data_IF_743282317146
#
_entry.id   IF_743282317146
#
_cell.length_a   1.000
_cell.length_b   1.000
_cell.length_c   1.000
_cell.angle_alpha   90.00
_cell.angle_beta   90.00
_cell.angle_gamma   90.00
#
_symmetry.space_group_name_H-M   'P 1'
#
loop_
_entity.id
_entity.type
_entity.pdbx_description
1 polymer ?
#
# COMPACT_ATOMS: atom_id res chain seq x y z
N UNK A 1 9.22 14.67 35.72
CA UNK A 1 9.84 13.85 34.88
C UNK A 1 9.10 14.02 33.48
N UNK A 2 10.36 14.92 32.68
CA UNK A 2 9.66 15.45 30.94
C UNK A 2 9.58 13.88 30.42
N UNK A 3 8.84 14.03 30.22
CA UNK A 3 8.23 12.43 29.09
C UNK A 3 8.87 13.25 27.87
N UNK A 4 10.00 12.72 27.25
CA UNK A 4 10.41 13.20 26.09
C UNK A 4 9.62 12.50 24.89
N UNK A 5 8.54 13.33 24.36
CA UNK A 5 7.56 12.90 23.28
C UNK A 5 8.68 12.39 22.25
N UNK A 6 9.02 11.39 22.10
CA UNK A 6 9.11 10.89 20.91
C UNK A 6 8.25 11.28 19.93
N UNK A 7 8.05 12.73 19.67
CA UNK A 7 7.43 13.51 18.30
C UNK A 7 7.81 11.99 17.11
N UNK A 8 7.07 11.34 16.72
CA UNK A 8 7.28 10.29 15.65
C UNK A 8 8.45 11.29 14.58
N UNK A 9 8.94 10.84 13.94
CA UNK A 9 9.79 12.06 12.39
C UNK A 9 9.27 12.31 11.60
N UNK A 10 8.89 13.08 11.07
CA UNK A 10 8.21 13.48 10.46
C UNK A 10 8.66 13.42 8.80
N UNK A 11 10.21 13.49 8.55
CA UNK A 11 10.79 13.16 8.02
C UNK A 11 10.82 11.92 7.15
N UNK A 12 10.70 12.36 5.78
CA UNK A 12 11.13 10.78 4.73
C UNK A 12 12.79 10.06 5.29
N UNK A 13 12.49 8.69 4.91
CA UNK A 13 13.17 7.78 5.58
C UNK A 13 14.42 8.34 4.92
N UNK A 14 15.91 8.09 5.11
CA UNK A 14 17.00 8.80 4.09
C UNK A 14 17.58 6.77 3.90
N UNK A 15 16.87 6.55 2.55
CA UNK A 15 17.74 5.61 1.71
C UNK A 15 18.76 5.79 1.47
N UNK A 16 20.27 5.20 2.27
CA UNK A 16 21.40 4.88 1.71
C UNK A 16 21.62 4.16 0.07
N UNK A 17 22.26 4.31 -0.68
CA UNK A 17 22.43 4.14 -2.18
C UNK A 17 22.75 2.99 -2.38
N UNK A 18 23.76 2.11 -1.22
CA UNK A 18 24.03 1.16 -0.70
C UNK A 18 23.07 0.14 -0.67
N UNK A 19 21.72 0.55 -0.16
CA UNK A 19 20.48 -0.09 0.24
C UNK A 19 19.42 -0.09 -0.82
N UNK A 20 19.87 0.50 -1.90
CA UNK A 20 19.08 0.51 -3.31
C UNK A 20 19.54 -0.38 -4.25
N UNK A 21 18.70 -1.07 -5.31
CA UNK A 21 19.25 -1.91 -6.28
C UNK A 21 20.00 -1.02 -7.10
N UNK A 22 21.20 -1.62 -7.75
CA UNK A 22 22.18 -1.26 -8.74
C UNK A 22 21.01 -0.30 -9.84
N UNK A 23 21.44 0.52 -10.34
CA UNK A 23 20.38 1.38 -11.17
C UNK A 23 20.46 0.61 -12.78
N UNK A 24 21.25 -0.34 -12.79
CA UNK A 24 21.10 -1.33 -13.93
C UNK A 24 20.20 -2.36 -13.90
N UNK A 25 19.64 -2.50 -12.30
CA UNK A 25 18.75 -3.98 -11.77
C UNK A 25 17.21 -2.88 -12.40
N UNK A 26 17.21 -1.54 -11.49
CA UNK A 26 16.23 -1.05 -11.95
C UNK A 26 15.97 -0.28 -12.92
N UNK A 27 17.06 -0.33 -13.45
CA UNK A 27 16.80 0.03 -15.32
C UNK A 27 17.92 -0.65 -16.12
N UNK A 28 17.22 -2.01 -16.38
CA UNK A 28 18.39 -3.10 -17.32
C UNK A 28 17.69 -2.64 -18.87
N UNK A 29 18.26 -1.93 -19.70
CA UNK A 29 18.26 -1.72 -20.82
C UNK A 29 19.18 -1.61 -21.55
N UNK A 30 19.35 -2.58 -22.79
CA UNK A 30 20.57 -2.85 -23.49
C UNK A 30 20.63 -1.62 -24.36
N UNK A 31 18.98 -0.91 -24.75
CA UNK A 31 19.25 0.34 -26.02
C UNK A 31 18.97 1.76 -25.21
N UNK A 32 19.39 2.43 -25.28
CA UNK A 32 19.09 4.13 -25.10
C UNK A 32 17.91 4.18 -25.54
N UNK A 33 17.27 3.34 -26.28
CA UNK A 33 16.01 4.04 -26.94
C UNK A 33 14.86 3.78 -26.36
N UNK A 34 14.59 2.49 -25.48
CA UNK A 34 13.56 2.45 -24.38
C UNK A 34 13.35 3.68 -23.27
N UNK A 35 12.25 4.33 -23.48
CA UNK A 35 11.67 5.43 -22.33
C UNK A 35 11.81 4.79 -20.97
N UNK A 36 13.03 5.51 -20.26
CA UNK A 36 12.35 5.54 -18.72
C UNK A 36 11.01 5.71 -18.07
N UNK A 37 10.53 6.05 -19.20
CA UNK A 37 8.89 6.57 -18.71
C UNK A 37 7.88 5.37 -19.04
N UNK A 38 6.81 5.78 -18.34
CA UNK A 38 5.27 4.61 -18.09
C UNK A 38 4.94 5.78 -19.37
N UNK A 39 5.01 6.40 -20.07
CA UNK A 39 4.13 7.18 -21.18
C UNK A 39 4.24 6.44 -22.66
N UNK A 40 5.44 5.61 -22.92
CA UNK A 40 5.64 4.68 -24.54
C UNK A 40 5.29 3.32 -24.03
N UNK A 41 5.32 2.50 -24.76
CA UNK A 41 4.94 1.07 -25.18
C UNK A 41 6.03 0.71 -25.59
N UNK A 42 6.81 -0.25 -25.16
CA UNK A 42 8.32 -1.13 -25.97
C UNK A 42 7.86 -2.68 -26.16
N UNK A 43 8.20 -3.05 -26.99
CA UNK A 43 8.72 -3.89 -27.43
C UNK A 43 8.64 -5.31 -26.09
N UNK A 44 8.36 -6.21 -25.68
CA UNK A 44 8.23 -7.17 -24.61
C UNK A 44 9.42 -8.15 -25.40
N UNK A 45 10.07 -9.03 -24.24
CA UNK A 45 10.80 -10.88 -24.58
C UNK A 45 9.57 -11.63 -24.49
N UNK A 46 8.45 -11.12 -24.19
CA UNK A 46 7.54 -11.99 -24.07
C UNK A 46 7.00 -12.61 -24.99
N UNK A 47 6.57 -13.30 -25.34
CA UNK A 47 6.29 -14.09 -27.02
C UNK A 47 4.14 -13.84 -26.79
N UNK A 48 3.89 -13.30 -27.94
CA UNK A 48 2.52 -12.83 -27.98
C UNK A 48 1.89 -13.92 -27.63
N UNK A 49 1.69 -14.97 -27.75
CA UNK A 49 1.18 -16.30 -27.09
C UNK A 49 0.94 -16.58 -25.82
N UNK A 50 1.91 -16.00 -24.76
CA UNK A 50 2.29 -16.17 -23.90
C UNK A 50 1.59 -15.52 -22.98
N UNK A 51 1.30 -16.20 -21.59
CA UNK A 51 0.88 -15.33 -20.48
C UNK A 51 1.96 -14.48 -19.79
N UNK A 52 2.01 -13.29 -20.03
CA UNK A 52 3.23 -12.52 -18.75
C UNK A 52 3.39 -13.13 -17.53
N UNK A 53 2.52 -13.58 -16.30
CA UNK A 53 2.76 -14.36 -15.39
C UNK A 53 3.46 -15.38 -15.55
N UNK A 54 2.95 -16.07 -16.24
CA UNK A 54 3.73 -17.49 -16.24
C UNK A 54 5.05 -17.59 -17.06
N UNK A 55 5.32 -16.92 -18.07
CA UNK A 55 6.44 -16.45 -18.34
C UNK A 55 7.77 -15.89 -17.70
N UNK A 56 7.60 -14.78 -16.59
CA UNK A 56 8.33 -14.30 -15.67
C UNK A 56 8.41 -15.25 -14.70
N UNK A 57 7.12 -15.77 -14.20
CA UNK A 57 7.21 -16.60 -12.84
C UNK A 57 8.20 -17.60 -12.93
N UNK A 58 7.57 -18.64 -13.95
CA UNK A 58 7.98 -19.91 -14.20
C UNK A 58 10.10 -19.73 -14.56
N UNK A 59 10.26 -18.92 -14.86
CA UNK A 59 11.79 -18.56 -14.54
C UNK A 59 12.68 -18.13 -13.71
N UNK A 60 11.81 -17.56 -12.87
CA UNK A 60 12.26 -17.31 -11.60
C UNK A 60 12.47 -18.34 -10.65
N UNK A 61 11.40 -19.22 -10.59
CA UNK A 61 10.91 -20.23 -10.30
C UNK A 61 11.59 -21.17 -10.73
N UNK A 62 12.33 -21.32 -11.38
CA UNK A 62 14.09 -22.19 -12.56
C UNK A 62 15.05 -21.60 -11.38
N UNK A 63 15.31 -20.28 -11.04
CA UNK A 63 16.32 -20.12 -10.48
C UNK A 63 17.17 -18.60 -11.27
N UNK A 64 16.24 -18.30 -12.24
CA UNK A 64 16.47 -17.10 -13.20
C UNK A 64 16.09 -16.22 -13.04
N UNK A 65 16.98 -15.13 -11.53
CA UNK A 65 16.40 -13.98 -11.16
C UNK A 65 16.25 -12.61 -12.10
N UNK A 66 17.27 -13.12 -13.01
CA UNK A 66 17.42 -11.51 -13.31
C UNK A 66 16.74 -10.80 -14.85
N UNK A 67 15.30 -11.77 -14.50
CA UNK A 67 14.51 -11.58 -15.55
C UNK A 67 13.42 -10.49 -15.30
N UNK A 68 13.72 -10.69 -13.79
CA UNK A 68 12.67 -9.54 -13.05
C UNK A 68 12.99 -8.82 -11.85
N UNK A 69 13.48 -8.07 -11.69
CA UNK A 69 14.08 -7.28 -10.42
C UNK A 69 13.30 -7.51 -9.21
N UNK A 70 14.36 -7.93 -7.75
CA UNK A 70 13.74 -7.63 -6.40
C UNK A 70 12.72 -6.65 -6.00
N UNK A 71 12.06 -6.99 -4.77
CA UNK A 71 11.70 -5.37 -4.59
C UNK A 71 12.39 -4.95 -3.67
N UNK A 72 12.12 -3.53 -3.49
CA UNK A 72 12.85 -2.73 -2.18
C UNK A 72 11.89 -2.95 -1.25
N UNK A 73 12.34 -3.07 -0.18
CA UNK A 73 11.22 -3.46 1.11
C UNK A 73 11.33 -2.47 2.10
N UNK A 74 10.83 -1.58 2.25
CA UNK A 74 10.88 -0.56 2.93
C UNK A 74 10.06 -0.71 4.15
N UNK A 75 10.13 -0.97 5.05
CA UNK A 75 9.99 -1.39 6.75
C UNK A 75 10.01 -0.19 8.13
N UNK A 76 9.11 0.03 8.51
CA UNK A 76 9.33 0.72 9.82
C UNK A 76 10.38 0.26 10.61
N UNK A 77 11.04 1.15 11.43
CA UNK A 77 11.80 0.59 12.28
C UNK A 77 11.69 -0.37 13.32
N UNK A 78 10.89 -0.09 13.89
CA UNK A 78 9.80 -1.08 15.04
C UNK A 78 10.00 -2.35 14.30
N UNK A 79 9.40 -2.39 13.26
CA UNK A 79 9.73 -4.13 13.07
C UNK A 79 10.25 -4.74 12.74
N UNK A 80 10.45 -6.28 13.81
CA UNK A 80 11.96 -6.74 13.87
C UNK A 80 12.56 -7.47 12.57
N UNK A 81 13.70 -7.26 12.33
CA UNK A 81 13.73 -7.89 11.00
C UNK A 81 13.62 -9.64 10.79
N UNK A 82 13.65 -10.06 11.06
CA UNK A 82 12.98 -11.64 11.38
C UNK A 82 11.97 -11.82 11.10
N UNK A 83 10.98 -10.68 11.58
CA UNK A 83 9.54 -10.80 11.22
C UNK A 83 9.43 -10.12 9.79
N UNK A 84 9.78 -9.68 9.28
CA UNK A 84 10.10 -8.63 7.71
C UNK A 84 9.88 -10.30 6.95
N UNK A 85 11.18 -11.02 7.25
CA UNK A 85 11.41 -11.78 6.43
C UNK A 85 10.17 -13.00 5.92
N UNK A 86 10.00 -13.37 6.99
CA UNK A 86 8.67 -14.12 7.71
C UNK A 86 7.32 -13.72 7.09
N UNK A 87 7.10 -12.65 7.22
CA UNK A 87 6.04 -11.78 6.54
C UNK A 87 6.35 -11.83 5.22
N UNK A 88 7.19 -11.76 4.51
CA UNK A 88 7.50 -11.67 2.74
C UNK A 88 7.57 -13.21 2.97
N UNK A 89 7.79 -13.69 3.04
CA UNK A 89 7.80 -15.63 2.64
C UNK A 89 6.68 -16.15 2.68
N UNK A 90 5.96 -16.47 3.90
CA UNK A 90 5.05 -17.09 4.86
C UNK A 90 3.68 -16.35 4.07
N UNK A 91 3.04 -15.64 3.71
CA UNK A 91 2.24 -15.05 3.04
C UNK A 91 0.69 -15.81 2.58
N UNK A 92 -0.51 -15.26 2.97
CA UNK A 92 -1.11 -16.53 2.71
C UNK A 92 -1.40 -16.71 0.91
N UNK A 93 -2.08 -17.80 0.38
CA UNK A 93 -2.60 -17.61 -0.88
C UNK A 93 -4.32 -17.65 -1.09
N UNK A 94 -4.72 -17.47 -0.06
CA UNK A 94 -6.46 -16.97 0.17
C UNK A 94 -7.04 -15.63 0.46
N UNK A 95 -7.71 -15.58 -0.23
CA UNK A 95 -8.37 -14.42 -0.23
C UNK A 95 -9.38 -13.92 0.90
N UNK A 96 -9.73 -12.61 0.82
CA UNK A 96 -10.37 -12.05 1.43
C UNK A 96 -11.62 -12.59 2.81
N UNK A 97 -11.86 -12.25 4.39
CA UNK A 97 -12.46 -12.91 4.65
C UNK A 97 -11.80 -14.03 5.66
N UNK A 98 -10.64 -14.72 4.88
CA UNK A 98 -9.56 -15.82 5.89
C UNK A 98 -8.84 -15.30 6.40
N UNK A 99 -9.11 -14.69 7.68
CA UNK A 99 -8.09 -14.49 9.49
C UNK A 99 -7.33 -15.74 9.20
N UNK A 100 -6.41 -15.51 10.67
CA UNK A 100 -6.14 -16.71 10.95
C UNK A 100 -6.81 -18.35 10.93
N UNK A 101 -6.24 -18.82 10.52
CA UNK A 101 -7.00 -20.41 10.87
C UNK A 101 -6.17 -21.39 10.80
N UNK A 102 -6.33 -22.66 11.01
CA UNK A 102 -5.34 -23.43 12.08
C UNK A 102 -5.08 -24.25 10.74
N UNK A 103 -2.99 -24.15 10.83
CA UNK A 103 -2.16 -24.48 10.02
C UNK A 103 -1.60 -23.23 9.30
N UNK A 104 -2.15 -21.70 9.31
CA UNK A 104 -1.60 -20.97 9.16
C UNK A 104 -0.42 -20.48 9.55
N UNK A 105 0.41 -20.06 9.01
CA UNK A 105 1.89 -18.93 9.59
C UNK A 105 1.58 -17.75 9.97
N UNK A 106 0.82 -17.09 9.59
CA UNK A 106 0.77 -15.62 9.69
C UNK A 106 -0.55 -15.68 10.66
N UNK A 107 -0.77 -15.42 12.23
CA UNK A 107 -1.38 -14.42 13.03
C UNK A 107 -2.06 -13.55 12.61
N UNK A 108 -3.39 -13.13 13.39
CA UNK A 108 -3.83 -11.75 13.12
C UNK A 108 -2.69 -10.60 13.29
N UNK A 109 -2.07 -10.47 14.27
CA UNK A 109 -1.23 -9.11 15.19
C UNK A 109 0.08 -9.91 13.90
N UNK A 110 0.56 -10.20 13.43
CA UNK A 110 1.78 -10.32 12.54
C UNK A 110 0.58 -9.64 11.23
N UNK A 111 -0.24 -10.19 10.74
CA UNK A 111 -0.81 -9.71 9.76
C UNK A 111 -0.89 -8.08 10.01
N UNK A 112 -1.62 -7.45 11.04
CA UNK A 112 -1.99 -6.27 11.23
C UNK A 112 -0.05 -5.64 10.95
N UNK A 113 1.12 -6.43 11.65
CA UNK A 113 2.28 -5.93 11.65
C UNK A 113 2.93 -5.95 10.14
N UNK A 114 2.28 -6.55 8.88
CA UNK A 114 2.52 -6.48 7.95
C UNK A 114 2.13 -5.50 6.79
N UNK A 115 1.36 -4.35 8.03
CA UNK A 115 0.93 -2.69 7.31
C UNK A 115 2.32 -2.01 7.14
N UNK A 116 2.95 -2.21 8.17
CA UNK A 116 4.28 -1.95 8.05
C UNK A 116 5.68 -1.99 7.27
N UNK A 117 4.89 -3.09 6.19
CA UNK A 117 6.43 -3.23 5.37
C UNK A 117 5.56 -3.35 3.95
N UNK A 118 6.28 -2.64 3.38
CA UNK A 118 5.85 -2.06 2.07
C UNK A 118 6.90 -2.16 0.89
N UNK A 119 6.66 -3.56 0.44
CA UNK A 119 7.60 -3.81 -0.79
C UNK A 119 7.10 -3.28 -2.45
N UNK A 120 8.29 -2.33 -2.57
CA UNK A 120 7.66 -1.34 -3.95
C UNK A 120 9.00 -2.39 -5.05
N UNK A 121 8.26 -3.10 -6.06
CA UNK A 121 9.04 -3.54 -7.65
C UNK A 121 9.73 -2.23 -8.18
N UNK A 122 10.44 -1.96 -8.25
CA UNK A 122 11.08 -0.32 -8.54
C UNK A 122 11.04 -0.50 -10.48
N UNK A 123 10.31 -1.46 -10.76
CA UNK A 123 10.09 -2.02 -12.36
C UNK A 123 8.89 -3.16 -12.76
N UNK A 124 7.82 -2.70 -13.41
CA UNK A 124 7.28 -3.89 -13.78
C UNK A 124 6.93 -3.96 -15.27
N UNK A 125 6.78 -4.79 -16.26
CA UNK A 125 6.93 -4.86 -17.45
C UNK A 125 5.19 -5.19 -17.26
N UNK A 126 4.20 -4.51 -17.88
CA UNK A 126 2.46 -4.33 -17.95
C UNK A 126 2.31 -4.66 -19.36
N UNK A 127 1.52 -5.58 -19.65
CA UNK A 127 0.70 -6.11 -20.66
C UNK A 127 -0.47 -5.58 -20.81
N UNK A 128 -1.38 -4.37 -20.64
CA UNK A 128 -2.19 -3.42 -20.80
C UNK A 128 -2.39 -2.19 -19.24
N UNK A 129 -3.18 -1.76 -19.41
CA UNK A 129 -3.49 -0.93 -18.12
C UNK A 129 -5.06 -1.88 -17.51
N UNK A 130 -4.89 -1.20 -16.03
CA UNK A 130 -5.69 -1.98 -15.09
C UNK A 130 -7.26 -1.23 -15.56
N UNK A 131 -8.39 -2.30 -15.59
CA UNK A 131 -9.88 -1.78 -15.68
C UNK A 131 -10.47 -2.60 -15.10
N UNK A 132 -11.51 -2.38 -14.39
CA UNK A 132 -12.63 -2.61 -13.73
C UNK A 132 -14.20 -2.19 -14.72
N UNK A 133 -14.60 -3.92 -15.34
CA UNK A 133 -15.94 -3.36 -15.89
C UNK A 133 -16.38 -5.61 -15.43
N UNK A 134 -17.32 -5.30 -14.71
CA UNK A 134 -18.12 -6.27 -14.54
C UNK A 134 -17.16 -6.96 -13.46
N UNK A 135 -16.29 -7.09 -12.87
CA UNK A 135 -14.88 -7.58 -12.52
C UNK A 135 -13.52 -7.06 -13.16
N UNK A 136 -12.30 -7.24 -12.24
CA UNK A 136 -10.92 -6.80 -12.56
C UNK A 136 -10.39 -7.39 -13.74
N UNK A 137 -10.02 -6.69 -14.40
CA UNK A 137 -9.11 -6.56 -16.04
C UNK A 137 -8.08 -5.76 -16.10
N UNK A 138 -7.52 -6.15 -17.40
CA UNK A 138 -6.80 -5.14 -17.76
C UNK A 138 -7.55 -4.79 -18.85
N UNK A 139 -6.84 -3.44 -20.30
CA UNK A 139 -6.85 -3.28 -21.25
C UNK A 139 -6.52 -4.38 -22.19
N UNK A 140 -6.55 -4.58 -23.23
CA UNK A 140 -6.32 -5.52 -24.68
C UNK A 140 -4.75 -5.63 -24.84
N UNK A 141 -3.92 -6.26 -24.63
CA UNK A 141 -2.63 -6.39 -24.94
C UNK A 141 -2.44 -5.93 -26.21
N UNK A 142 -1.68 -4.91 -26.18
CA UNK A 142 -1.07 -4.74 -28.12
C UNK A 142 0.16 -5.48 -28.63
N UNK A 143 -0.43 -6.27 -29.76
CA UNK A 143 0.42 -7.21 -30.34
C UNK A 143 0.53 -6.08 -31.57
N UNK A 144 1.95 -6.17 -32.32
CA UNK A 144 2.28 -5.22 -33.53
C UNK A 144 2.83 -6.35 -33.98
N UNK A 145 3.17 -5.96 -35.52
CA UNK A 145 4.03 -6.64 -36.56
C UNK A 145 5.51 -6.11 -36.06
N UNK A 146 6.84 -6.35 -35.88
CA UNK A 146 8.11 -6.30 -36.21
C UNK A 146 8.66 -7.19 -36.40
N UNK A 147 9.76 -6.63 -37.68
CA UNK A 147 10.57 -7.56 -39.05
C UNK A 147 9.43 -8.87 -38.92
N UNK A 148 8.50 -8.85 -39.76
CA UNK A 148 7.43 -9.86 -40.20
C UNK A 148 7.21 -10.71 -38.93
N UNK A 149 7.60 -10.47 -38.14
CA UNK A 149 6.98 -11.57 -36.58
C UNK A 149 5.92 -10.75 -35.72
N UNK A 150 4.80 -11.35 -34.91
CA UNK A 150 4.22 -10.94 -34.10
C UNK A 150 5.25 -10.55 -32.94
N UNK A 151 4.87 -9.36 -32.11
CA UNK A 151 5.69 -8.71 -30.85
C UNK A 151 4.19 -8.17 -30.36
N UNK A 152 4.57 -8.77 -28.70
CA UNK A 152 3.93 -8.38 -27.38
C UNK A 152 4.09 -6.64 -27.74
N UNK A 153 3.31 -5.62 -27.02
CA UNK A 153 4.03 -4.40 -26.35
C UNK A 153 3.72 -4.60 -24.79
N UNK A 154 4.32 -3.90 -24.50
CA UNK A 154 4.29 -3.34 -22.97
C UNK A 154 4.69 -2.24 -22.47
N UNK A 155 4.14 -1.88 -20.91
CA UNK A 155 4.70 -0.54 -20.09
C UNK A 155 5.54 -0.54 -19.49
N UNK A 156 6.44 -0.02 -19.03
CA UNK A 156 7.14 0.15 -17.52
C UNK A 156 6.66 0.45 -16.39
N UNK A 157 5.75 0.13 -15.70
CA UNK A 157 5.45 1.03 -14.44
C UNK A 157 6.08 0.45 -13.03
N UNK A 158 5.73 0.95 -12.18
CA UNK A 158 5.96 0.37 -10.53
C UNK A 158 5.32 0.09 -9.90
N UNK A 159 5.66 -0.97 -9.27
CA UNK A 159 4.12 -1.30 -8.74
C UNK A 159 4.56 -1.41 -7.00
N UNK A 160 3.81 -0.85 -6.35
CA UNK A 160 3.49 -0.49 -4.80
C UNK A 160 2.82 -1.52 -4.01
N UNK A 161 3.35 -2.58 -3.84
CA UNK A 161 3.00 -3.83 -2.60
C UNK A 161 2.28 -3.21 -1.40
N UNK A 162 1.54 -1.88 -1.20
CA UNK A 162 1.31 -1.38 -0.16
C UNK A 162 0.20 -2.46 0.26
N UNK A 163 -0.14 -2.23 1.88
CA UNK A 163 -1.12 -3.14 2.34
C UNK A 163 -1.60 -1.90 3.44
N UNK A 164 -2.84 -2.46 3.07
CA UNK A 164 -4.11 -1.54 3.68
C UNK A 164 -4.13 -2.02 4.97
N UNK A 165 -4.78 -0.93 5.91
CA UNK A 165 -5.07 -1.07 7.02
C UNK A 165 -6.30 -1.98 6.94
N UNK A 166 -6.31 -3.25 7.53
CA UNK A 166 -6.92 -4.34 7.72
C UNK A 166 -8.60 -4.07 8.61
N UNK A 167 -10.00 -3.18 8.11
CA UNK A 167 -10.72 -3.05 8.76
C UNK A 167 -11.78 -4.35 8.06
N UNK A 168 -11.85 -5.13 7.67
CA UNK A 168 -12.62 -6.16 7.00
C UNK A 168 -13.43 -7.08 7.70
N UNK A 169 -12.68 -7.61 9.00
CA UNK A 169 -13.52 -7.86 10.29
C UNK A 169 -12.77 -7.44 11.05
N UNK A 170 -13.05 -6.95 12.66
CA UNK A 170 -13.39 -7.12 14.03
C UNK A 170 -11.45 -7.65 14.24
N UNK A 171 -11.13 -8.68 14.09
CA UNK A 171 -10.08 -9.27 14.22
C UNK A 171 -8.74 -9.01 14.12
N UNK A 172 -8.56 -7.69 13.03
CA UNK A 172 -7.18 -7.23 12.85
C UNK A 172 -6.88 -6.20 13.62
N UNK A 173 -7.08 -4.70 12.37
CA UNK A 173 -6.62 -3.61 12.76
C UNK A 173 -7.64 -2.91 14.19
N UNK A 174 -9.31 -3.49 14.04
CA UNK A 174 -10.18 -2.85 15.03
C UNK A 174 -9.51 -3.46 16.21
N UNK A 175 -9.31 -5.13 16.22
CA UNK A 175 -8.64 -5.53 17.86
C UNK A 175 -7.55 -4.83 17.97
N UNK A 176 -6.56 -4.70 17.45
CA UNK A 176 -5.36 -3.62 17.51
C UNK A 176 -5.63 -2.36 18.29
N UNK A 177 -6.19 -1.81 17.34
CA UNK A 177 -6.74 0.00 18.11
C UNK A 177 -7.58 0.19 19.07
N UNK A 178 -8.33 -1.01 19.61
CA UNK A 178 -9.63 -0.50 20.05
C UNK A 178 -8.88 -0.48 21.62
N UNK A 179 -9.67 0.00 22.64
CA UNK A 179 -9.80 0.24 23.58
C UNK A 179 -10.45 -0.88 24.47
N UNK A 180 -10.03 -0.94 25.18
CA UNK A 180 -10.33 -2.10 26.22
C UNK A 180 -10.80 -1.41 28.34
N UNK A 181 -11.70 -2.51 28.86
CA UNK A 181 -12.10 -2.33 30.16
C UNK A 181 -10.55 -1.38 30.79
N UNK A 182 -9.82 -1.89 30.27
CA UNK A 182 -8.18 -2.13 31.32
C UNK A 182 -6.94 -1.07 30.32
N UNK A 183 -6.31 -0.42 30.58
CA UNK A 183 -5.24 0.63 30.08
C UNK A 183 -4.41 -0.77 29.46
N UNK A 184 -3.62 -0.94 28.29
CA UNK A 184 -3.00 -1.67 27.81
C UNK A 184 -1.71 -0.24 27.57
N UNK A 185 -0.54 -1.17 28.47
CA UNK A 185 0.54 -0.72 28.84
C UNK A 185 1.75 -1.13 26.76
N UNK A 186 1.99 -0.13 26.03
CA UNK A 186 3.47 -0.53 25.24
C UNK A 186 4.36 -1.37 26.04
N UNK A 187 5.19 -2.12 25.05
CA UNK A 187 5.95 -2.84 25.25
C UNK A 187 7.12 -2.78 24.02
N UNK A 188 7.83 -2.22 24.11
CA UNK A 188 9.39 -2.21 22.66
C UNK A 188 9.71 -4.21 23.03
N UNK A 189 9.96 -4.34 21.61
CA UNK A 189 10.16 -5.46 21.42
C UNK A 189 11.55 -6.02 20.88
N UNK A 190 12.10 -4.45 20.13
CA UNK A 190 13.62 -4.29 19.79
C UNK A 190 14.46 -4.60 20.70
N UNK A 191 14.16 -4.19 21.89
CA UNK A 191 15.13 -4.36 23.42
C UNK A 191 14.98 -5.59 24.00
N UNK A 192 14.15 -6.46 23.97
CA UNK A 192 13.58 -7.93 24.39
C UNK A 192 14.46 -9.04 23.63
N UNK A 193 15.84 -8.97 24.10
CA UNK A 193 16.94 -10.03 23.47
C UNK A 193 16.22 -11.52 23.49
N UNK A 194 14.73 -11.46 24.17
CA UNK A 194 14.56 -13.14 24.45
C UNK A 194 13.29 -13.25 23.88
N UNK A 195 13.00 -12.39 22.98
CA UNK A 195 11.65 -11.87 22.27
C UNK A 195 11.94 -13.10 20.81
N UNK A 196 11.33 -13.77 20.53
CA UNK A 196 11.14 -14.23 18.92
C UNK A 196 10.35 -14.71 18.56
N UNK A 197 9.73 -14.70 16.93
CA UNK A 197 9.15 -15.09 16.48
C UNK A 197 8.68 -16.21 16.92
N UNK A 198 6.47 -16.27 16.91
CA UNK A 198 6.53 -17.83 17.50
C UNK A 198 6.58 -18.76 15.82
N UNK A 199 6.89 -20.22 15.77
CA UNK A 199 6.72 -20.81 15.14
C UNK A 199 5.83 -21.71 14.13
N UNK A 200 5.43 -21.83 13.44
CA UNK A 200 4.06 -22.30 12.66
C UNK A 200 3.31 -23.22 13.62
N UNK A 201 4.18 -24.37 14.15
CA UNK A 201 3.71 -24.96 15.38
C UNK A 201 2.95 -24.64 16.26
N UNK A 202 3.74 -24.00 17.30
CA UNK A 202 3.62 -23.33 18.95
C UNK A 202 2.39 -22.27 17.94
N UNK A 203 2.12 -21.69 17.20
CA UNK A 203 0.79 -20.98 16.62
C UNK A 203 -0.42 -21.62 16.84
N UNK A 204 -0.32 -22.85 16.89
CA UNK A 204 -1.53 -24.07 16.60
C UNK A 204 -2.09 -23.91 18.24
N UNK A 205 -1.28 -24.16 19.22
CA UNK A 205 -1.68 -23.39 20.76
C UNK A 205 -2.20 -22.57 20.45
N UNK A 206 -3.31 -22.42 21.29
CA UNK A 206 -4.12 -21.11 21.54
C UNK A 206 -3.41 -20.07 22.61
N UNK A 207 -3.13 -20.56 23.33
CA UNK A 207 -2.72 -19.56 24.88
C UNK A 207 -1.03 -19.19 24.13
N UNK A 208 -0.43 -20.16 23.68
CA UNK A 208 0.95 -19.71 23.43
C UNK A 208 0.99 -18.61 21.87
N UNK A 209 0.15 -18.64 21.24
CA UNK A 209 -0.86 -17.58 20.12
C UNK A 209 -1.25 -16.53 21.07
N UNK A 210 -2.23 -16.44 21.79
CA UNK A 210 -2.93 -15.52 22.34
C UNK A 210 -1.76 -14.35 23.32
N UNK A 211 -0.69 -15.52 23.87
CA UNK A 211 0.53 -14.44 24.56
C UNK A 211 1.28 -13.89 23.52
N UNK A 212 1.38 -14.27 22.14
CA UNK A 212 2.39 -13.82 21.13
C UNK A 212 1.59 -12.55 20.67
N UNK A 213 -0.13 -12.54 19.92
CA UNK A 213 -0.64 -11.55 19.24
C UNK A 213 -0.56 -10.25 20.58
N UNK A 214 -0.42 -10.99 22.14
CA UNK A 214 -0.51 -9.61 22.86
C UNK A 214 0.69 -8.76 22.91
N UNK A 215 1.48 -9.44 23.01
CA UNK A 215 2.97 -8.94 23.07
C UNK A 215 3.15 -8.38 21.59
N UNK A 216 2.79 -9.00 20.53
CA UNK A 216 2.56 -8.03 19.20
C UNK A 216 2.00 -6.26 19.31
N UNK A 217 1.00 -6.90 19.64
CA UNK A 217 -0.32 -5.94 20.12
C UNK A 217 0.79 -4.74 20.18
N UNK A 218 1.19 -4.87 22.02
CA UNK A 218 1.54 -3.77 22.85
C UNK A 218 2.69 -3.73 22.28
N UNK A 219 4.06 -3.94 21.11
CA UNK A 219 4.48 -3.58 20.50
C UNK A 219 4.23 -2.31 19.69
N UNK A 220 2.71 -2.87 19.07
CA UNK A 220 2.41 -1.91 17.90
C UNK A 220 1.99 -0.38 19.00
N UNK A 221 0.95 -0.94 19.98
CA UNK A 221 0.64 0.14 20.87
C UNK A 221 2.04 1.43 21.37
N UNK A 222 3.56 0.52 21.76
CA UNK A 222 4.41 1.71 22.17
C UNK A 222 4.92 2.23 20.93
N UNK A 223 5.22 1.99 19.68
CA UNK A 223 5.84 2.26 18.75
C UNK A 223 4.54 3.45 17.65
N UNK A 224 3.19 3.04 18.08
CA UNK A 224 1.93 3.97 17.31
C UNK A 224 1.16 5.22 18.81
N UNK A 225 2.03 5.56 19.84
CA UNK A 225 1.24 6.17 20.82
C UNK A 225 2.21 7.00 21.22
N UNK A 226 2.26 7.86 21.61
CA UNK A 226 3.08 9.24 22.11
C UNK A 226 3.22 8.77 23.38
N UNK A 227 2.13 8.50 24.41
CA UNK A 227 2.14 7.67 25.62
C UNK A 227 2.92 6.12 25.48
N UNK A 228 3.42 5.78 24.71
CA UNK A 228 3.30 4.44 24.73
C UNK A 228 2.38 3.37 25.48
N UNK A 229 0.92 4.05 24.64
CA UNK A 229 -0.35 3.28 25.93
C UNK A 229 -1.64 3.50 25.02
N UNK A 230 -2.95 2.83 25.34
CA UNK A 230 -3.61 2.61 25.09
C UNK A 230 -4.93 2.56 26.28
N UNK A 231 -5.19 4.11 26.89
CA UNK A 231 -5.93 4.27 27.99
C UNK A 231 -6.93 2.93 28.35
N UNK A 232 -7.71 3.22 29.55
CA UNK A 232 -8.87 2.06 29.57
C UNK A 232 -10.23 3.03 29.33
N UNK A 233 -11.47 2.31 29.02
CA UNK A 233 -12.56 2.63 28.39
C UNK A 233 -13.21 4.04 29.60
N UNK A 234 -12.68 3.82 30.97
CA UNK A 234 -13.30 4.29 32.10
C UNK A 234 -12.51 5.85 31.79
N UNK A 235 -11.26 5.91 31.36
CA UNK A 235 -10.65 7.09 31.39
C UNK A 235 -10.75 8.49 29.85
N UNK A 236 -11.87 7.63 29.34
CA UNK A 236 -11.86 8.36 27.50
C UNK A 236 -13.30 8.32 27.80
N UNK A 237 -14.55 8.20 28.31
CA UNK A 237 -15.60 8.78 28.04
C UNK A 237 -15.98 9.86 27.75
N UNK A 238 -15.52 11.21 28.28
CA UNK A 238 -15.95 12.93 27.58
C UNK A 238 -15.18 12.60 26.49
N UNK A 239 -14.12 12.05 25.68
CA UNK A 239 -13.37 11.73 24.68
C UNK A 239 -13.98 10.82 23.15
N UNK A 240 -14.71 10.15 23.67
CA UNK A 240 -15.59 9.58 22.35
C UNK A 240 -16.24 10.75 21.05
N UNK A 241 -16.11 9.96 20.31
CA UNK A 241 -16.52 10.89 19.25
C UNK A 241 -17.61 9.51 18.48
N UNK A 242 -18.67 10.04 17.60
CA UNK A 242 -19.24 9.32 16.70
C UNK A 242 -18.69 9.22 15.60
N UNK A 243 -18.71 8.32 14.79
CA UNK A 243 -17.86 8.48 13.14
C UNK A 243 -18.08 10.02 12.48
N UNK A 244 -19.39 10.39 12.16
CA UNK A 244 -19.36 11.73 11.94
C UNK A 244 -18.76 12.83 12.38
N UNK A 245 -19.27 12.77 13.45
CA UNK A 245 -18.02 14.04 14.01
C UNK A 245 -16.94 13.63 14.10
N UNK A 246 -16.36 12.55 14.45
CA UNK A 246 -14.67 11.99 13.91
C UNK A 246 -14.42 12.51 12.33
N UNK A 247 -14.81 12.14 11.40
CA UNK A 247 -14.71 13.00 10.09
C UNK A 247 -15.28 14.15 9.71
N UNK A 248 -16.12 14.74 10.20
CA UNK A 248 -15.44 16.39 10.43
C UNK A 248 -14.31 16.67 11.31
N UNK A 249 -14.21 16.11 12.31
CA UNK A 249 -12.92 16.25 13.27
C UNK A 249 -11.78 16.29 12.31
N UNK A 250 -11.16 15.27 11.97
CA UNK A 250 -10.37 14.96 11.05
C UNK A 250 -10.02 15.79 9.72
N UNK A 251 -11.55 15.88 9.19
CA UNK A 251 -11.14 17.08 7.90
C UNK A 251 -11.02 18.53 8.08
N UNK A 252 -11.54 19.41 9.73
CA UNK A 252 -10.98 20.06 10.18
C UNK A 252 -9.40 20.16 10.52
N UNK A 253 -8.74 19.08 10.90
CA UNK A 253 -7.51 18.90 11.09
C UNK A 253 -6.77 19.28 9.52
N UNK A 254 -7.09 18.47 8.52
CA UNK A 254 -6.50 18.30 7.38
C UNK A 254 -7.07 20.05 6.70
N UNK A 255 -7.81 21.00 6.89
CA UNK A 255 -8.41 22.11 6.58
C UNK A 255 -7.52 23.13 6.77
N UNK A 256 -7.13 22.89 8.07
CA UNK A 256 -6.36 24.02 9.34
C UNK A 256 -5.15 23.99 8.66
N UNK A 257 -4.24 25.15 9.17
CA UNK A 257 -2.66 25.47 8.46
C UNK A 257 -1.89 24.51 9.09
N UNK A 258 -1.77 24.14 10.74
CA UNK A 258 -1.09 23.19 11.07
C UNK A 258 -1.57 21.53 11.63
N UNK A 259 -1.61 20.71 10.70
CA UNK A 259 -2.07 19.93 11.30
C UNK A 259 -0.88 19.31 12.38
N UNK A 260 -1.22 18.95 13.40
CA UNK A 260 -0.23 18.21 14.47
C UNK A 260 -0.74 16.92 14.78
N UNK A 261 -0.07 16.14 15.24
CA UNK A 261 -0.46 14.59 15.49
C UNK A 261 -0.64 14.84 16.96
N UNK A 262 -0.23 15.35 17.98
CA UNK A 262 -0.48 16.29 19.21
C UNK A 262 -2.00 16.79 19.08
N UNK A 263 -3.30 17.08 18.13
CA UNK A 263 -4.27 16.98 18.33
C UNK A 263 -5.52 15.90 18.22
N UNK A 264 -4.91 15.07 18.05
CA UNK A 264 -5.50 13.38 17.71
C UNK A 264 -5.06 12.81 18.99
N UNK A 265 -4.39 13.26 20.29
CA UNK A 265 -3.89 12.58 21.49
C UNK A 265 -5.22 12.56 22.50
N UNK A 266 -6.08 11.69 22.92
CA UNK A 266 -6.92 11.49 23.60
C UNK A 266 -8.13 11.98 22.57
N UNK A 267 -8.19 11.10 21.20
CA UNK A 267 -9.01 11.22 20.67
C UNK A 267 -9.84 9.78 19.73
N UNK A 268 -10.92 9.62 20.44
CA UNK A 268 -11.55 7.94 19.98
C UNK A 268 -12.75 8.71 19.25
N UNK A 269 -12.81 7.49 18.41
CA UNK A 269 -13.79 7.39 17.77
C UNK A 269 -14.91 5.88 18.20
N UNK A 270 -15.89 5.86 18.01
CA UNK A 270 -16.87 5.04 18.00
C UNK A 270 -17.50 4.31 17.00
N UNK A 271 -17.39 3.02 16.64
CA UNK A 271 -17.78 2.16 15.51
C UNK A 271 -18.18 1.14 16.07
N UNK A 272 -19.42 1.06 16.10
CA UNK A 272 -20.92 -0.01 16.62
C UNK A 272 -20.76 0.05 18.38
N UNK A 273 -20.30 -1.08 18.48
CA UNK A 273 -19.87 -1.35 20.43
C UNK A 273 -18.54 -1.26 20.77
N UNK A 274 -17.51 -0.74 19.75
CA UNK A 274 -15.92 -0.41 19.82
C UNK A 274 -15.53 0.49 19.50
N UNK A 275 -14.66 1.15 20.38
CA UNK A 275 -13.71 2.21 20.79
C UNK A 275 -12.26 2.26 20.27
N UNK A 276 -12.25 3.32 19.31
CA UNK A 276 -10.89 3.16 18.59
C UNK A 276 -10.33 4.28 18.51
N UNK A 277 -8.84 4.47 18.52
CA UNK A 277 -8.00 5.26 18.97
C UNK A 277 -7.90 6.06 17.60
N UNK A 278 -8.02 7.14 17.55
CA UNK A 278 -7.59 8.32 16.51
C UNK A 278 -6.38 8.41 16.42
N UNK A 279 -5.13 8.45 17.52
CA UNK A 279 -3.80 8.83 17.45
C UNK A 279 -3.39 7.34 17.04
N UNK A 280 -3.19 6.21 17.26
CA UNK A 280 -2.99 5.10 16.78
C UNK A 280 -3.45 4.83 15.03
N UNK A 281 -4.62 4.52 15.07
CA UNK A 281 -4.87 4.86 13.29
C UNK A 281 -4.09 6.13 12.49
N UNK A 282 -3.72 7.44 13.26
CA UNK A 282 -3.29 8.18 11.92
C UNK A 282 -1.52 8.07 12.22
N UNK A 283 -1.01 7.45 12.75
CA UNK A 283 0.16 6.68 13.24
C UNK A 283 0.50 5.51 12.16
N UNK A 284 -0.38 4.79 12.23
CA UNK A 284 -0.51 3.84 11.47
C UNK A 284 -0.47 4.13 9.87
N UNK A 285 -1.14 5.00 9.60
CA UNK A 285 -1.66 5.88 8.51
C UNK A 285 -0.10 6.13 8.00
N UNK A 286 -0.17 6.89 8.29
CA UNK A 286 1.74 7.78 8.63
C UNK A 286 2.98 6.82 8.21
N UNK A 287 2.93 5.85 9.08
CA UNK A 287 4.01 4.84 8.74
C UNK A 287 3.92 4.16 7.09
N UNK A 288 3.01 3.96 7.08
CA UNK A 288 2.25 3.10 5.96
C UNK A 288 2.60 4.50 4.01
N UNK A 289 2.76 5.79 4.08
CA UNK A 289 2.69 6.74 3.36
C UNK A 289 4.11 6.82 3.92
N UNK A 290 4.99 6.95 4.62
CA UNK A 290 6.50 6.76 4.96
C UNK A 290 7.29 6.11 4.05
N UNK A 291 6.90 4.61 4.85
CA UNK A 291 7.58 3.89 4.05
C UNK A 291 7.71 3.60 2.65
N UNK A 292 6.02 4.08 2.13
CA UNK A 292 6.57 3.99 0.11
C UNK A 292 6.70 5.52 -0.23
N UNK A 293 6.62 6.64 0.03
CA UNK A 293 7.10 7.83 -0.64
C UNK A 293 8.43 7.98 0.00
N UNK A 294 9.64 7.17 1.00
CA UNK A 294 10.59 7.27 0.87
C UNK A 294 11.62 6.56 -0.33
N UNK A 295 10.93 5.56 -0.31
CA UNK A 295 11.43 4.64 -1.45
C UNK A 295 10.82 5.17 -2.96
N UNK A 296 10.22 6.25 -3.19
CA UNK A 296 9.56 6.33 -4.42
C UNK A 296 10.29 7.97 -5.08
N UNK A 297 10.63 8.48 -3.63
CA UNK A 297 11.58 10.07 -3.52
C UNK A 297 13.12 9.36 -3.78
N UNK A 298 13.28 8.47 -3.58
CA UNK A 298 14.72 8.00 -3.80
C UNK A 298 15.26 7.22 -5.17
N UNK A 299 14.19 6.89 -5.41
CA UNK A 299 14.50 6.07 -6.61
C UNK A 299 14.23 6.41 -8.10
N UNK A 300 13.00 7.18 -8.15
CA UNK A 300 12.76 8.11 -9.30
C UNK A 300 12.92 9.71 -9.50
N UNK A 301 14.38 9.78 -9.99
CA UNK A 301 14.51 11.16 -9.72
C UNK A 301 13.94 11.75 -11.09
N UNK A 302 13.67 11.11 -11.97
CA UNK A 302 13.21 11.76 -13.70
C UNK A 302 11.48 11.90 -12.93
N UNK A 303 10.71 11.60 -11.54
CA UNK A 303 9.47 11.52 -11.19
C UNK A 303 8.84 10.09 -11.67
N UNK A 304 7.55 10.62 -10.55
CA UNK A 304 6.50 9.54 -10.71
C UNK A 304 5.28 9.84 -10.38
N UNK A 305 4.23 9.59 -11.18
CA UNK A 305 2.73 9.51 -11.04
C UNK A 305 2.42 8.25 -10.26
N UNK A 306 1.86 8.87 -9.20
CA UNK A 306 1.37 8.49 -7.79
C UNK A 306 -0.01 7.92 -8.16
N UNK A 307 -0.49 6.73 -7.89
CA UNK A 307 -2.23 6.28 -8.20
C UNK A 307 -2.82 5.92 -7.18
N UNK A 308 -3.67 6.15 -6.33
CA UNK A 308 -4.31 5.69 -5.43
C UNK A 308 -5.82 5.23 -5.15
N UNK A 309 -6.19 3.86 -4.98
CA UNK A 309 -7.38 3.12 -4.87
C UNK A 309 -7.60 3.00 -3.55
N UNK A 310 -8.81 3.64 -3.15
CA UNK A 310 -9.21 3.76 -1.40
C UNK A 310 -9.61 2.27 -0.64
N UNK A 311 -9.05 1.79 -0.21
CA UNK A 311 -9.42 0.37 0.59
C UNK A 311 -10.70 -0.15 0.86
N UNK A 312 -11.71 0.17 0.07
CA UNK A 312 -13.07 0.02 0.52
C UNK A 312 -13.68 -1.32 1.41
N UNK A 313 -13.39 -2.27 0.42
CA UNK A 313 -13.19 -3.56 0.80
C UNK A 313 -12.58 -3.88 2.31
N UNK A 314 -11.58 -3.46 2.56
CA UNK A 314 -11.07 -3.46 3.84
C UNK A 314 -11.66 -2.65 4.91
N UNK A 315 -12.38 -1.51 4.35
CA UNK A 315 -13.23 -0.53 5.20
C UNK A 315 -14.20 -1.28 6.02
N UNK A 316 -14.64 -2.68 5.34
CA UNK A 316 -16.20 -2.91 6.11
C UNK A 316 -16.54 -2.62 7.50
N UNK A 317 -16.12 -2.40 8.58
CA UNK A 317 -16.22 -2.29 9.67
C UNK A 317 -16.33 -0.71 9.90
N UNK A 318 -15.45 -0.12 9.40
CA UNK A 318 -15.39 1.23 9.82
C UNK A 318 -15.66 2.81 8.59
N UNK A 319 -16.23 2.12 7.84
CA UNK A 319 -16.44 3.01 6.62
C UNK A 319 -15.01 3.77 5.95
N UNK A 320 -14.73 3.43 4.63
CA UNK A 320 -13.82 3.79 3.49
C UNK A 320 -13.62 5.34 4.29
N UNK A 321 -14.37 6.45 4.09
CA UNK A 321 -13.96 7.54 4.47
C UNK A 321 -13.30 7.63 6.09
N UNK A 322 -13.67 7.36 6.67
CA UNK A 322 -12.58 7.27 7.86
C UNK A 322 -10.77 6.78 7.58
N UNK A 323 -10.89 5.80 6.65
CA UNK A 323 -9.49 5.30 6.78
C UNK A 323 -8.69 6.47 5.41
N UNK A 324 -10.12 7.23 4.34
CA UNK A 324 -9.25 8.20 3.59
C UNK A 324 -8.96 9.37 4.25
N UNK A 325 -9.62 9.53 5.12
CA UNK A 325 -9.00 10.97 6.05
C UNK A 325 -7.83 10.98 7.04
N UNK A 326 -7.75 9.48 7.20
CA UNK A 326 -5.96 9.45 8.43
C UNK A 326 -5.53 9.34 7.20
N UNK A 327 -5.36 8.29 6.16
CA UNK A 327 -4.53 8.75 4.91
C UNK A 327 -3.72 10.53 4.54
N UNK A 328 -5.11 11.11 4.41
CA UNK A 328 -5.21 12.40 3.73
C UNK A 328 -4.24 13.13 4.66
N UNK A 329 -4.22 13.03 6.30
CA UNK A 329 -3.76 13.54 7.24
C UNK A 329 -2.44 13.36 6.99
N UNK A 330 -2.12 11.95 7.31
CA UNK A 330 -0.89 11.16 7.33
C UNK A 330 -0.14 12.16 5.97
N UNK A 331 -0.67 12.08 5.06
CA UNK A 331 -0.24 13.17 3.69
C UNK A 331 0.55 14.22 4.32
N UNK A 332 -1.13 15.23 4.23
CA UNK A 332 -0.70 16.45 4.99
C UNK A 332 0.56 16.53 5.90
N UNK A 333 0.45 16.39 7.00
CA UNK A 333 1.21 16.31 7.74
C UNK A 333 2.90 15.79 7.31
N UNK A 334 3.09 14.94 6.28
CA UNK A 334 4.42 14.88 5.88
C UNK A 334 4.95 16.12 4.89
N UNK A 335 3.71 16.08 4.10
CA UNK A 335 3.96 17.29 3.07
C UNK A 335 4.23 18.56 3.59
N UNK A 336 3.66 18.80 4.78
CA UNK A 336 4.27 19.72 5.82
C UNK A 336 5.22 20.02 6.41
N UNK A 337 6.07 18.70 6.60
CA UNK A 337 7.62 18.74 7.00
C UNK A 337 8.58 18.41 5.53
N UNK A 338 8.03 17.99 4.29
CA UNK A 338 8.68 17.45 3.30
C UNK A 338 9.04 17.78 1.79
N UNK A 339 9.94 17.99 1.25
CA UNK A 339 9.47 18.16 -0.43
C UNK A 339 9.20 16.68 -1.28
N UNK A 340 8.16 16.54 -1.68
CA UNK A 340 7.96 15.16 -2.66
C UNK A 340 8.55 15.79 -3.48
N UNK A 341 10.00 16.45 -3.93
CA UNK A 341 10.22 16.95 -5.47
C UNK A 341 10.46 16.31 -6.18
N UNK A 342 9.96 14.60 -6.37
CA UNK A 342 9.88 13.83 -7.40
C UNK A 342 8.55 13.68 -7.72
N UNK A 343 7.39 13.54 -6.94
CA UNK A 343 5.83 13.46 -6.90
C UNK A 343 6.04 14.58 -8.08
N UNK A 344 5.06 14.05 -9.38
CA UNK A 344 4.01 14.78 -10.54
C UNK A 344 2.77 15.16 -10.32
N UNK A 345 2.35 13.92 -10.23
CA UNK A 345 0.62 13.46 -10.26
C UNK A 345 0.54 13.03 -8.94
N UNK A 346 -0.55 13.24 -8.33
CA UNK A 346 -1.21 12.80 -7.26
C UNK A 346 -2.78 11.94 -7.96
N UNK A 347 -2.84 10.42 -8.08
CA UNK A 347 -4.12 10.46 -8.50
C UNK A 347 -5.17 9.66 -8.06
N UNK A 348 -6.04 10.03 -7.43
CA UNK A 348 -6.71 9.53 -6.70
C UNK A 348 -8.25 8.76 -7.19
N UNK A 349 -8.12 7.58 -6.87
CA UNK A 349 -9.85 6.88 -7.13
C UNK A 349 -10.85 7.20 -6.07
N UNK A 350 -11.75 7.65 -6.87
CA UNK A 350 -12.81 9.05 -6.01
C UNK A 350 -13.81 8.27 -6.19
N UNK A 351 -14.13 6.72 -6.52
CA UNK A 351 -15.26 6.01 -6.70
C UNK A 351 -16.20 5.94 -5.09
N UNK A 352 -15.69 5.90 -4.15
CA UNK A 352 -16.08 5.56 -2.77
C UNK A 352 -16.23 6.78 -1.55
N UNK A 353 -15.53 7.84 -2.49
CA UNK A 353 -15.15 9.38 -1.38
C UNK A 353 -14.59 10.32 -2.46
N UNK A 354 -15.90 10.60 -3.06
CA UNK A 354 -15.81 11.91 -4.02
C UNK A 354 -14.78 13.10 -3.27
N UNK A 355 -15.10 13.58 -2.00
CA UNK A 355 -14.72 14.63 -0.97
C UNK A 355 -13.28 14.72 -0.84
N UNK A 356 -12.66 13.32 -0.49
CA UNK A 356 -11.11 13.13 -0.72
C UNK A 356 -10.38 13.86 -1.55
N UNK A 357 -10.67 14.20 -2.84
CA UNK A 357 -10.30 14.79 -3.99
C UNK A 357 -9.98 16.53 -3.37
N UNK A 358 -11.13 17.06 -2.70
CA UNK A 358 -10.77 18.58 -2.48
C UNK A 358 -9.47 18.09 -1.37
N UNK A 359 -10.17 17.62 -0.13
CA UNK A 359 -8.88 17.24 0.47
C UNK A 359 -7.49 16.88 0.83
N UNK A 360 -7.40 15.99 -0.47
CA UNK A 360 -5.91 15.74 -1.21
C UNK A 360 -5.25 17.29 -1.68
N UNK A 361 -6.29 17.84 -2.43
CA UNK A 361 -5.56 19.09 -2.75
C UNK A 361 -4.97 20.03 -1.53
N UNK A 362 -6.04 20.09 -0.88
CA UNK A 362 -5.03 20.91 0.62
C UNK A 362 -3.84 20.10 1.45
N UNK A 363 -4.30 19.01 1.21
CA UNK A 363 -2.85 17.83 1.75
C UNK A 363 -1.75 18.21 1.03
N UNK A 364 -1.59 18.51 -0.30
CA UNK A 364 -0.31 19.17 -0.98
C UNK A 364 -0.62 20.42 -1.50
N UNK A 365 -0.82 21.50 -0.72
CA UNK A 365 -0.71 22.64 -1.37
C UNK A 365 0.19 23.26 -1.50
N UNK A 366 1.07 22.62 -0.26
CA UNK A 366 3.09 23.27 -0.09
C UNK A 366 3.47 22.71 -1.02
N UNK A 367 2.83 21.70 -2.09
CA UNK A 367 3.72 21.28 -3.05
C UNK A 367 3.32 21.68 -3.96
N UNK A 368 3.22 22.78 -4.77
CA UNK A 368 3.02 23.66 -5.76
C UNK A 368 3.25 22.62 -7.04
N UNK A 369 4.32 22.10 -7.65
CA UNK A 369 4.27 21.27 -8.37
C UNK A 369 3.53 19.94 -8.81
N UNK A 370 2.69 19.93 -7.27
CA UNK A 370 2.26 18.39 -7.82
C UNK A 370 0.94 18.46 -8.45
N UNK A 371 0.51 18.19 -9.23
CA UNK A 371 -0.75 18.11 -9.49
C UNK A 371 -1.81 16.88 -8.99
N UNK A 372 -3.05 17.56 -8.25
CA UNK A 372 -3.76 16.60 -7.97
C UNK A 372 -5.02 16.58 -8.36
N UNK A 373 -5.59 15.15 -8.83
CA UNK A 373 -6.72 14.59 -10.13
C UNK A 373 -6.73 13.38 -9.40
N UNK A 374 -8.70 13.27 -10.29
CA UNK A 374 -8.98 11.74 -10.08
C UNK A 374 -8.27 10.89 -10.80
N UNK A 375 -8.35 10.07 -10.66
CA UNK A 375 -6.95 8.82 -11.38
C UNK A 375 -8.13 8.76 -12.67
N UNK A 376 -9.20 8.90 -13.10
CA UNK A 376 -10.15 8.83 -14.52
C UNK A 376 -9.54 10.00 -15.30
N UNK A 377 -8.85 11.31 -15.11
CA UNK A 377 -8.01 11.92 -15.92
C UNK A 377 -7.25 11.40 -16.18
N UNK A 378 -6.30 10.53 -16.26
CA UNK A 378 -5.23 9.91 -16.46
C UNK A 378 -5.26 8.32 -17.58
N UNK A 379 -6.48 8.00 -17.38
CA UNK A 379 -6.94 7.03 -17.83
C UNK A 379 -7.75 6.98 -19.41
N UNK A 380 -7.65 6.97 -20.18
CA UNK A 380 -8.54 7.58 -21.51
C UNK A 380 -9.62 5.84 -22.00
N UNK A 381 -10.70 5.61 -22.20
CA UNK A 381 -11.34 4.70 -22.81
C UNK A 381 -11.22 4.96 -24.48
N UNK A 382 -11.25 3.73 -25.29
CA UNK A 382 -11.05 3.79 -26.70
C UNK A 382 -11.79 4.98 -27.31
N UNK A 383 -12.57 5.22 -26.99
CA UNK A 383 -13.75 6.46 -27.23
C UNK A 383 -13.02 7.66 -26.82
N UNK A 384 -12.08 7.96 -26.33
CA UNK A 384 -11.17 8.99 -25.61
C UNK A 384 -12.08 9.17 -24.17
N UNK A 385 -12.87 8.93 -23.79
CA UNK A 385 -13.80 8.83 -22.66
C UNK A 385 -13.24 8.14 -21.77
N UNK A 386 -13.13 8.59 -20.07
CA UNK A 386 -13.01 7.58 -18.81
C UNK A 386 -14.32 7.85 -18.90
N UNK A 387 -14.96 6.60 -18.43
CA UNK A 387 -15.97 6.51 -17.87
C UNK A 387 -16.03 5.88 -16.31
N UNK A 388 -15.83 6.99 -15.77
CA UNK A 388 -16.54 6.84 -14.06
C UNK A 388 -17.55 5.78 -13.89
N UNK A 389 -17.26 4.73 -13.35
CA UNK A 389 -17.76 3.55 -12.79
C UNK A 389 -18.94 4.08 -11.78
N UNK A 390 -20.06 3.84 -12.39
CA UNK A 390 -21.15 4.52 -10.91
C UNK A 390 -21.46 3.41 -10.71
N UNK A 391 -20.45 2.64 -9.91
CA UNK A 391 -20.74 1.21 -9.28
C UNK A 391 -21.39 1.84 -8.00
N UNK A 392 -22.89 1.40 -8.18
CA UNK A 392 -23.92 0.60 -6.89
C UNK A 392 -24.01 -0.58 -7.08
N UNK A 393 -23.63 -1.25 -5.39
CA UNK A 393 -23.81 -2.61 -5.36
C UNK A 393 -24.74 -2.87 -5.79
N UNK A 394 -25.35 -3.97 -6.28
CA UNK A 394 -26.35 -4.57 -6.61
C UNK A 394 -27.39 -3.74 -8.32
N UNK A 395 -26.60 -2.80 -8.67
CA UNK A 395 -27.39 -1.59 -9.75
C UNK A 395 -27.63 -2.28 -11.50
N UNK A 396 -26.62 -3.61 -11.51
CA UNK A 396 -26.48 -4.03 -13.10
C UNK A 396 -26.33 -3.69 -14.02
N UNK A 397 -26.12 -2.47 -13.89
CA UNK A 397 -25.62 -1.24 -14.74
C UNK A 397 -24.28 -1.58 -15.25
N UNK A 398 -23.35 -1.83 -16.31
CA UNK A 398 -22.13 -2.28 -16.38
C UNK A 398 -21.75 -1.02 -17.04
N UNK A 399 -20.87 -0.06 -16.61
CA UNK A 399 -19.74 0.94 -17.36
C UNK A 399 -18.59 0.89 -16.28
N UNK A 400 -17.57 0.30 -16.72
CA UNK A 400 -16.69 -0.01 -16.21
C UNK A 400 -15.30 1.40 -16.14
N UNK A 401 -14.47 1.46 -14.85
CA UNK A 401 -13.22 2.44 -14.90
C UNK A 401 -12.56 2.13 -15.19
N UNK A 402 -11.70 2.72 -16.17
CA UNK A 402 -10.33 2.14 -16.62
C UNK A 402 -10.34 2.81 -18.51
N UNK A 403 -8.72 3.08 -18.78
CA UNK A 403 -8.14 3.30 -19.78
C UNK A 403 -7.01 3.31 -20.34
N UNK A 404 -6.35 3.45 -21.40
CA UNK A 404 -4.88 3.39 -21.65
C UNK A 404 -4.30 5.13 -20.66
N UNK A 405 -3.61 4.94 -19.97
CA UNK A 405 -2.47 5.99 -19.73
C UNK A 405 -2.59 6.94 -20.95
N UNK A 406 -3.22 8.53 -20.85
CA UNK A 406 -2.32 9.58 -21.85
C UNK A 406 -2.09 10.41 -20.89
N UNK A 407 -1.18 10.89 -20.80
CA UNK A 407 -0.42 11.92 -20.44
C UNK A 407 -0.45 12.98 -21.40
N UNK A 408 -1.33 13.45 -22.62
CA UNK A 408 -0.97 14.62 -23.24
C UNK A 408 -1.61 15.83 -23.13
N UNK A 409 -2.48 15.43 -21.97
CA UNK A 409 -2.59 17.01 -20.84
C UNK A 409 -1.75 17.22 -19.88
N UNK A 410 -1.02 16.24 -19.96
CA UNK A 410 0.06 16.45 -18.52
C UNK A 410 1.17 16.61 -18.87
N UNK A 411 1.69 18.01 -19.10
CA UNK A 411 3.28 17.90 -19.45
C UNK A 411 4.03 17.29 -18.83
N UNK A 412 3.35 18.27 -17.29
CA UNK A 412 4.60 17.97 -16.48
C UNK A 412 4.70 16.84 -15.69
N UNK A 413 3.96 15.47 -16.56
CA UNK A 413 4.47 14.45 -16.12
C UNK A 413 4.99 13.33 -16.83
N UNK A 414 5.39 14.49 -17.86
CA UNK A 414 6.65 13.83 -19.34
C UNK A 414 8.08 13.00 -18.73
N UNK A 415 7.82 11.51 -19.07
CA UNK A 415 9.04 11.02 -18.47
C UNK A 415 8.75 10.22 -17.01
N UNK A 416 7.61 10.65 -16.47
CA UNK A 416 7.51 10.80 -15.17
C UNK A 416 7.28 8.66 -15.19
N UNK A 417 7.47 8.10 -13.95
CA UNK A 417 7.05 6.48 -13.86
C UNK A 417 5.88 6.70 -13.17
N UNK A 418 4.58 5.74 -13.88
CA UNK A 418 3.45 5.24 -13.24
C UNK A 418 3.60 4.39 -12.40
N UNK A 419 3.16 4.70 -11.20
CA UNK A 419 2.88 3.66 -9.90
C UNK A 419 1.55 2.76 -9.98
N UNK A 420 1.63 1.80 -10.06
CA UNK A 420 0.55 0.77 -9.72
C UNK A 420 0.38 0.30 -8.27
N UNK A 421 -0.49 0.07 -7.68
CA UNK A 421 -0.75 -0.24 -6.08
C UNK A 421 -1.78 -1.61 -6.39
N UNK A 422 -1.51 -2.60 -5.55
CA UNK A 422 -2.12 -3.40 -5.21
C UNK A 422 -3.33 -3.25 -4.33
N UNK A 423 -4.20 -4.09 -3.62
CA UNK A 423 -5.39 -3.70 -2.96
C UNK A 423 -5.84 -4.79 -1.92
N UNK A 424 -4.44 -5.35 -1.25
CA UNK A 424 -3.80 -6.47 -0.47
C UNK A 424 -4.31 -6.07 1.11
N UNK A 425 -4.54 -7.52 1.30
CA UNK A 425 -4.76 -7.00 3.02
C UNK A 425 -3.48 -7.50 3.82
N UNK A 426 -4.01 -7.35 4.92
CA UNK A 426 -2.58 -7.69 6.14
C UNK A 426 -1.54 -9.25 5.88
N UNK A 427 -2.21 -10.40 5.03
CA UNK A 427 -2.14 -11.64 4.86
C UNK A 427 -1.39 -11.78 3.56
N UNK A 428 -1.21 -10.66 2.24
CA UNK A 428 -0.46 -10.90 1.99
C UNK A 428 -0.71 -10.47 0.48
N UNK A 429 0.50 -10.45 -0.38
CA UNK A 429 0.65 -10.22 -1.60
C UNK A 429 -0.32 -11.41 -2.66
N UNK A 430 -1.27 -10.70 -2.68
CA UNK A 430 -1.84 -11.89 -3.56
C UNK A 430 -1.39 -11.57 -4.96
N UNK A 431 -0.98 -10.74 -5.15
CA UNK A 431 -0.28 -10.70 -6.60
C UNK A 431 0.32 -11.75 -7.14
N UNK A 432 1.56 -12.61 -6.27
CA UNK A 432 1.80 -13.71 -6.72
C UNK A 432 1.02 -14.83 -6.95
N UNK A 433 -0.42 -15.14 -6.41
CA UNK A 433 -1.43 -16.48 -6.52
C UNK A 433 -2.66 -16.15 -7.25
N UNK A 434 -3.09 -15.20 -6.57
CA UNK A 434 -4.93 -14.71 -7.61
C UNK A 434 -4.99 -14.76 -8.93
N UNK A 435 -5.52 -15.19 -9.30
CA UNK A 435 -6.41 -14.89 -10.71
C UNK A 435 -6.52 -13.80 -10.83
N UNK A 436 -6.67 -13.28 -12.58
CA UNK A 436 -7.03 -12.13 -12.50
C UNK A 436 -8.60 -11.31 -12.51
N UNK A 437 -9.21 -12.90 -12.84
CA UNK A 437 -11.00 -12.28 -12.27
C UNK A 437 -11.62 -12.09 -10.97
N UNK A 438 -10.39 -12.15 -9.86
CA UNK A 438 -10.81 -12.43 -8.35
C UNK A 438 -10.41 -11.10 -7.68
N UNK A 439 -9.59 -10.56 -8.01
CA UNK A 439 -8.68 -9.20 -7.31
C UNK A 439 -8.21 -8.20 -8.29
N UNK A 440 -7.74 -7.21 -7.68
CA UNK A 440 -7.25 -6.46 -7.78
C UNK A 440 -5.90 -6.71 -8.14
N UNK A 441 -4.98 -7.08 -7.17
CA UNK A 441 -4.14 -7.92 -7.23
C UNK A 441 -3.52 -9.25 -8.19
N UNK A 442 -4.72 -9.91 -8.15
CA UNK A 442 -4.75 -10.96 -9.49
C UNK A 442 -4.68 -10.52 -10.65
N UNK A 443 -5.16 -9.24 -10.95
CA UNK A 443 -5.32 -8.44 -12.12
C UNK A 443 -3.96 -7.75 -12.53
N UNK A 444 -2.93 -7.42 -11.41
CA UNK A 444 -1.90 -7.26 -11.41
C UNK A 444 -0.73 -7.99 -11.72
N UNK A 445 -0.96 -9.03 -10.83
CA UNK A 445 -0.38 -10.54 -11.13
C UNK A 445 -0.54 -11.08 -12.17
N UNK A 446 -1.70 -11.09 -12.90
CA UNK A 446 -1.90 -11.48 -14.15
C UNK A 446 -1.14 -11.06 -15.67
N UNK A 447 -0.84 -9.46 -15.50
CA UNK A 447 -1.31 -8.87 -16.42
C UNK A 447 0.68 -8.33 -16.19
N UNK A 448 1.12 -8.35 -14.85
CA UNK A 448 2.31 -7.45 -15.02
C UNK A 448 3.83 -8.93 -14.71
N UNK A 449 4.77 -8.34 -15.18
CA UNK A 449 5.87 -9.31 -14.08
C UNK A 449 5.83 -9.14 -12.80
N UNK A 450 5.18 -8.40 -11.76
CA UNK A 450 5.35 -8.45 -10.29
C UNK A 450 4.92 -9.58 -9.59
N UNK A 451 4.30 -10.45 -10.22
CA UNK A 451 4.07 -11.59 -9.54
C UNK A 451 5.69 -12.47 -9.12
N UNK A 452 6.66 -12.61 -10.28
CA UNK A 452 7.95 -12.90 -10.12
C UNK A 452 8.89 -12.13 -9.53
N UNK A 453 8.42 -10.53 -9.48
CA UNK A 453 9.31 -9.88 -8.44
C UNK A 453 9.06 -9.99 -7.46
N UNK A 454 7.88 -10.25 -6.30
CA UNK A 454 7.55 -10.47 -5.11
C UNK A 454 7.53 -12.66 -5.16
N UNK A 455 7.23 -12.79 -5.81
CA UNK A 455 7.55 -15.13 -5.36
C UNK A 455 8.73 -14.98 -4.23
N UNK A 456 8.12 -15.55 -3.34
CA UNK A 456 8.07 -15.43 -1.99
C UNK A 456 9.47 -16.84 -1.59
N UNK A 457 10.09 -17.67 -2.50
CA UNK A 457 10.82 -18.51 -2.64
C UNK A 457 12.04 -17.90 -3.33
N UNK A 458 11.84 -16.84 -4.05
CA UNK A 458 13.38 -16.07 -4.70
C UNK A 458 14.12 -16.00 -3.59
N UNK A 459 16.07 -16.13 -4.15
CA UNK A 459 16.76 -16.24 -3.55
C UNK A 459 17.27 -14.91 -2.96
N UNK A 460 17.00 -13.69 -3.63
CA UNK A 460 17.38 -12.15 -3.97
C UNK A 460 15.75 -11.63 -3.21
N UNK A 461 14.94 -12.22 -2.72
CA UNK A 461 13.52 -11.21 -2.39
C UNK A 461 13.81 -10.62 -1.10
N UNK A 462 14.89 -10.65 -0.06
CA UNK A 462 15.73 -9.91 0.43
C UNK A 462 16.52 -9.14 0.62
N UNK A 463 17.29 -8.95 -0.42
CA UNK A 463 18.30 -8.01 -0.89
C UNK A 463 17.98 -6.75 -0.48
N UNK A 464 16.93 -5.90 -0.45
CA UNK A 464 17.13 -4.17 -0.23
C UNK A 464 16.12 -4.33 0.51
N UNK A 465 16.26 -4.77 2.37
CA UNK A 465 15.08 -3.89 3.50
C UNK A 465 15.97 -2.98 3.62
N UNK A 466 15.14 -1.71 3.57
CA UNK A 466 15.32 -0.31 3.64
C UNK A 466 14.91 0.01 5.25
#
# INVERSE_FOLDING_TARGET
MEFISNSLDPQLKKIPVSKLPPADIIWPWPDNEVSRSSESVHISSVPPNKSIRDFYLSAVKSGDTSIAPPPIISASEFVPPALIEHLMRNKRSSALGAKFEPGAEITNMEGAMHTFVVPVVPRCESAGDYCFSAGHKATPTVIKKSGGKSVMMTRSVVMSATIHLDFELPTVMVELCMLRNQEILGKDLNVDSEWRFLGKGHKQDAALRGAYDEDLRKHMVFHLTSQHRLPGLAETTNKIMNLGPSLQFLEDLIQGDDATPEQLLHRFTKIGTRTLSLEFLFFAAFQLVRNEFSVLEAVYPQGYIFTYDPPSIFARYVEPELLNRLFILAIKYMSSHNQLGNMRIFAFNDYADPSALELLKIALERQTHVLVLSKGDLFRGEDGRFEAGSWKEGSGMAKGDGGRLDLSKWPAAKGAMLVVHNNSDAFGQNVETEYMSGSLDGAIGSTTSAAASLERARADLMDYVV
#
